data_IF_191486519637
#
_entry.id   IF_191486519637
#
_cell.length_a   1.000
_cell.length_b   1.000
_cell.length_c   1.000
_cell.angle_alpha   90.00
_cell.angle_beta   90.00
_cell.angle_gamma   90.00
#
_symmetry.space_group_name_H-M   'P 1'
#
loop_
_entity.id
_entity.type
_entity.pdbx_description
1 polymer ?
#
# COMPACT_ATOMS: atom_id res chain seq x y z
N UNK A 1 -6.89 -6.60 14.69
CA UNK A 1 -6.03 -5.23 14.44
C UNK A 1 -5.01 -5.30 15.65
N UNK A 2 -4.11 -4.18 15.99
CA UNK A 2 -3.52 -4.12 16.81
C UNK A 2 -3.74 -2.52 18.03
N UNK A 3 -4.10 -2.69 19.02
CA UNK A 3 -4.92 -1.56 19.78
C UNK A 3 -4.66 -0.19 19.53
N UNK A 4 -2.82 -0.05 18.54
CA UNK A 4 -2.71 1.60 17.75
C UNK A 4 -3.55 1.73 16.78
N UNK A 5 -3.57 0.89 15.84
CA UNK A 5 -4.13 0.59 14.57
C UNK A 5 -5.88 1.59 14.89
N UNK A 6 -6.68 0.32 15.90
CA UNK A 6 -7.94 0.71 16.09
C UNK A 6 -7.91 2.00 16.75
N UNK A 7 -7.47 2.68 18.01
CA UNK A 7 -7.02 3.88 17.88
C UNK A 7 -6.75 5.13 17.12
N UNK A 8 -6.01 4.53 15.94
CA UNK A 8 -5.72 5.72 14.88
C UNK A 8 -7.33 5.57 14.26
N UNK A 9 -7.85 4.52 13.66
CA UNK A 9 -9.30 4.40 13.15
C UNK A 9 -10.17 5.25 13.18
N UNK A 10 -10.21 5.12 15.05
CA UNK A 10 -11.29 5.39 15.55
C UNK A 10 -10.98 7.08 15.92
N UNK A 11 -9.64 7.48 15.84
CA UNK A 11 -9.55 8.94 16.25
C UNK A 11 -9.82 9.62 14.59
N UNK A 12 -10.27 8.94 13.46
CA UNK A 12 -10.63 9.72 12.07
C UNK A 12 -12.15 10.48 12.50
N UNK A 13 -13.13 9.57 13.06
CA UNK A 13 -14.44 9.84 13.39
C UNK A 13 -14.69 10.78 14.55
N UNK A 14 -13.62 11.15 15.09
CA UNK A 14 -13.42 12.39 16.38
C UNK A 14 -13.62 13.44 15.63
N UNK A 15 -13.46 14.10 14.17
CA UNK A 15 -13.54 15.26 13.74
C UNK A 15 -14.02 14.89 11.99
N UNK A 16 -14.44 14.24 12.35
CA UNK A 16 -15.47 14.33 10.80
C UNK A 16 -15.85 15.06 9.54
N UNK A 17 -16.12 16.05 9.69
CA UNK A 17 -16.56 17.41 9.30
C UNK A 17 -14.99 18.05 8.72
N UNK A 18 -14.20 18.21 9.92
CA UNK A 18 -12.51 18.53 9.26
C UNK A 18 -11.78 18.48 7.97
N UNK A 19 -11.39 19.15 7.24
CA UNK A 19 -10.48 18.49 6.21
C UNK A 19 -9.30 18.00 6.88
N UNK A 20 -9.17 16.46 6.06
CA UNK A 20 -8.01 15.75 6.55
C UNK A 20 -7.01 15.48 5.36
N UNK A 21 -7.52 15.38 4.11
CA UNK A 21 -6.20 15.48 2.86
C UNK A 21 -7.06 16.85 1.74
N UNK A 22 -5.86 17.85 1.07
CA UNK A 22 -5.93 18.61 0.56
C UNK A 22 -4.90 17.92 -0.88
N UNK A 23 -5.61 18.17 -1.71
CA UNK A 23 -4.48 17.83 -3.30
C UNK A 23 -5.21 18.88 -4.13
N UNK A 24 -4.48 20.17 -4.70
CA UNK A 24 -4.69 20.78 -5.48
C UNK A 24 -6.47 20.89 -5.01
N UNK A 25 -7.38 21.36 -6.15
CA UNK A 25 -8.88 21.52 -5.64
C UNK A 25 -9.37 20.10 -5.24
N UNK A 26 -8.80 18.92 -5.11
CA UNK A 26 -9.67 17.81 -4.36
C UNK A 26 -9.37 17.85 -3.00
N UNK A 27 -10.66 17.45 -1.76
CA UNK A 27 -10.12 17.80 -0.51
C UNK A 27 -10.90 16.79 -0.07
N UNK A 28 -10.41 15.86 0.67
CA UNK A 28 -11.59 14.86 1.74
C UNK A 28 -11.30 15.60 3.09
N UNK A 29 -12.68 15.52 3.78
CA UNK A 29 -12.66 15.57 5.19
C UNK A 29 -12.48 14.26 5.92
N UNK A 30 -12.65 14.14 7.11
CA UNK A 30 -12.22 12.94 8.04
C UNK A 30 -13.42 11.96 7.53
N UNK A 31 -14.43 12.19 7.53
CA UNK A 31 -15.24 10.97 7.31
C UNK A 31 -15.28 10.37 6.00
N UNK A 32 -15.25 11.27 4.46
CA UNK A 32 -14.99 10.99 3.58
C UNK A 32 -13.80 10.05 3.34
N UNK A 33 -12.77 10.32 4.33
CA UNK A 33 -11.33 9.88 4.07
C UNK A 33 -11.91 8.57 4.91
N UNK A 34 -12.38 8.10 5.71
CA UNK A 34 -12.54 6.46 6.59
C UNK A 34 -13.88 6.23 5.60
N UNK A 35 -14.28 6.53 4.69
CA UNK A 35 -15.62 5.77 3.70
C UNK A 35 -14.26 5.41 2.61
N UNK A 36 -13.79 6.40 1.90
CA UNK A 36 -12.75 5.47 0.85
C UNK A 36 -11.90 4.84 1.28
N UNK A 37 -11.31 4.80 2.67
CA UNK A 37 -10.53 3.65 3.10
C UNK A 37 -10.72 2.25 3.16
N UNK A 38 -12.35 2.64 3.72
CA UNK A 38 -13.16 1.50 3.75
C UNK A 38 -13.50 1.00 2.66
N UNK A 39 -13.92 1.59 1.61
CA UNK A 39 -14.32 0.91 0.25
C UNK A 39 -12.65 -0.10 -0.61
N UNK A 40 -11.96 1.01 -0.23
CA UNK A 40 -10.72 -0.36 -0.91
C UNK A 40 -10.23 -0.83 0.15
N UNK A 41 -10.21 -0.73 1.67
CA UNK A 41 -9.82 -2.29 2.36
C UNK A 41 -10.91 -3.32 2.18
N UNK A 42 -12.15 -2.72 1.33
CA UNK A 42 -12.92 -4.17 0.73
C UNK A 42 -12.72 -4.94 -0.43
N UNK A 43 -12.58 -3.72 -1.40
CA UNK A 43 -11.45 -4.30 -2.52
C UNK A 43 -10.50 -5.39 -2.72
N UNK A 44 -9.70 -4.85 -1.39
CA UNK A 44 -8.15 -5.62 -1.32
C UNK A 44 -8.63 -7.11 -0.90
N UNK A 45 -9.94 -7.31 0.05
CA UNK A 45 -10.11 -8.52 0.71
C UNK A 45 -11.09 -8.94 -0.11
N UNK A 46 -11.87 -8.61 -1.04
CA UNK A 46 -12.74 -9.39 -2.43
C UNK A 46 -11.78 -9.82 -3.06
N UNK A 47 -10.73 -9.18 -3.36
CA UNK A 47 -9.21 -9.67 -4.17
C UNK A 47 -8.46 -10.70 -3.49
N UNK A 48 -8.94 -11.30 -2.32
CA UNK A 48 -8.06 -11.85 -1.49
C UNK A 48 -6.48 -11.57 -1.46
N UNK A 49 -5.98 -9.93 -1.51
CA UNK A 49 -4.96 -9.45 -1.67
C UNK A 49 -4.21 -9.81 -0.17
N UNK A 50 -2.40 -10.36 -0.50
CA UNK A 50 -1.56 -10.21 0.97
C UNK A 50 -0.58 -8.95 1.00
N UNK A 51 -0.12 -8.40 0.40
CA UNK A 51 0.56 -7.83 -0.18
C UNK A 51 0.67 -7.03 -1.01
N UNK A 52 0.53 -5.71 -0.53
CA UNK A 52 -0.13 -4.60 -1.74
C UNK A 52 1.24 -3.84 -2.06
N UNK A 53 1.66 -3.76 -3.11
CA UNK A 53 2.40 -2.42 -3.76
C UNK A 53 2.21 -1.43 -4.17
N UNK A 54 1.92 -0.08 -3.72
CA UNK A 54 1.83 0.96 -4.33
C UNK A 54 3.13 1.98 -5.10
N UNK A 55 2.40 2.14 -6.40
CA UNK A 55 3.31 2.23 -7.63
C UNK A 55 2.59 3.76 -7.73
N UNK A 56 2.00 4.87 -6.60
CA UNK A 56 1.57 6.14 -7.25
C UNK A 56 2.34 7.36 -6.62
N UNK A 57 1.82 7.97 -7.27
CA UNK A 57 2.85 9.45 -6.71
C UNK A 57 2.52 9.81 -5.94
N UNK A 58 2.82 10.83 -4.57
CA UNK A 58 2.47 11.65 -3.63
C UNK A 58 1.21 11.93 -3.41
N UNK A 59 0.21 11.67 -2.87
CA UNK A 59 -1.33 12.00 -3.00
C UNK A 59 -2.46 12.13 -2.26
N UNK A 60 -3.41 12.01 -2.22
CA UNK A 60 -4.50 11.28 -1.87
C UNK A 60 -4.94 9.93 -2.13
N UNK A 61 -4.47 9.70 -3.65
CA UNK A 61 -4.87 8.08 -3.83
C UNK A 61 -3.70 7.15 -2.72
N UNK A 62 -2.37 7.85 -3.11
CA UNK A 62 -1.26 6.82 -2.19
C UNK A 62 -1.64 6.94 -0.99
N UNK A 63 -2.42 7.90 0.00
CA UNK A 63 -2.68 7.57 1.12
C UNK A 63 -3.96 6.90 1.57
N UNK A 64 -4.88 6.73 0.59
CA UNK A 64 -6.37 5.93 0.36
C UNK A 64 -5.49 4.48 0.39
N UNK A 65 -5.14 3.96 -0.42
CA UNK A 65 -4.47 3.22 -0.51
C UNK A 65 -3.93 2.21 0.73
N UNK A 66 -2.80 3.00 1.25
CA UNK A 66 -1.63 2.60 2.25
C UNK A 66 -3.01 2.55 3.42
N UNK A 67 -3.52 3.30 3.85
CA UNK A 67 -4.18 3.50 5.20
C UNK A 67 -5.22 2.44 4.69
N UNK A 68 -5.84 1.94 3.81
CA UNK A 68 -6.57 0.58 3.23
C UNK A 68 -5.63 -0.62 3.28
N UNK A 69 -4.98 -0.82 2.95
CA UNK A 69 -4.31 -1.78 3.34
C UNK A 69 -3.98 -2.21 4.74
N UNK A 70 -3.46 -1.01 5.24
CA UNK A 70 -3.47 -1.47 7.02
C UNK A 70 -4.58 -1.65 8.08
N UNK A 71 -5.57 -0.97 6.98
CA UNK A 71 -7.35 -1.17 7.85
C UNK A 71 -7.29 -2.76 7.34
N UNK A 72 -7.24 -3.49 5.88
CA UNK A 72 -7.17 -4.45 5.55
C UNK A 72 -5.92 -5.58 6.40
N UNK A 73 -5.15 -5.18 6.79
CA UNK A 73 -4.15 -5.79 7.69
C UNK A 73 -3.54 -6.47 6.66
N UNK A 74 -3.13 -5.67 5.67
CA UNK A 74 -1.57 -6.27 4.19
C UNK A 74 -0.65 -5.40 4.58
N UNK A 75 0.29 -6.60 4.00
CA UNK A 75 1.81 -5.10 4.19
C UNK A 75 1.37 -4.91 3.07
N UNK A 76 1.94 -3.33 3.08
CA UNK A 76 2.03 -2.31 2.16
C UNK A 76 3.51 -2.61 1.30
N UNK A 77 3.49 -1.99 0.58
CA UNK A 77 5.40 -1.86 -0.15
C UNK A 77 5.09 -0.44 -0.86
N UNK A 78 5.52 0.42 -0.49
CA UNK A 78 5.49 1.42 -1.55
C UNK A 78 6.76 1.37 -2.05
N UNK A 79 6.64 1.70 -3.69
CA UNK A 79 7.35 1.19 -4.60
C UNK A 79 7.38 2.78 -5.66
N UNK A 80 8.92 3.08 -4.85
CA UNK A 80 9.28 4.82 -5.17
C UNK A 80 9.61 5.02 -7.04
N UNK A 81 9.01 6.01 -7.16
CA UNK A 81 9.25 5.90 -9.18
C UNK A 81 10.53 6.34 -9.24
N UNK A 82 11.45 6.42 -8.86
CA UNK A 82 12.82 7.11 -9.18
C UNK A 82 13.55 5.45 -9.58
N UNK A 83 12.77 4.42 -8.98
CA UNK A 83 13.76 3.13 -8.89
C UNK A 83 13.67 2.59 -10.50
N UNK A 84 14.82 2.06 -11.22
CA UNK A 84 14.51 1.47 -12.30
C UNK A 84 13.76 0.35 -12.28
N UNK A 85 13.40 -0.07 -13.87
CA UNK A 85 12.45 -1.18 -14.13
C UNK A 85 13.17 -2.86 -13.28
N UNK A 86 14.14 -2.59 -13.25
CA UNK A 86 14.84 -3.71 -12.76
C UNK A 86 14.95 -3.45 -11.31
N UNK A 87 15.47 -2.40 -10.50
CA UNK A 87 14.94 -2.44 -9.25
C UNK A 87 13.60 -2.61 -8.57
N UNK A 88 12.30 -2.16 -9.32
CA UNK A 88 10.60 -2.33 -9.48
C UNK A 88 10.86 -3.57 -9.30
N UNK A 89 10.95 -4.66 -10.81
CA UNK A 89 11.06 -5.46 -10.47
C UNK A 89 11.42 -6.35 -9.23
N UNK A 90 12.66 -5.90 -8.64
CA UNK A 90 13.40 -6.79 -7.44
C UNK A 90 12.56 -6.43 -6.37
N UNK A 91 12.06 -5.20 -6.10
CA UNK A 91 10.86 -4.88 -4.76
C UNK A 91 9.73 -5.99 -5.13
N UNK A 92 8.97 -5.83 -6.07
CA UNK A 92 8.14 -6.77 -6.34
C UNK A 92 8.08 -8.27 -6.20
N UNK A 93 9.22 -9.04 -6.78
CA UNK A 93 10.06 -10.49 -6.14
C UNK A 93 9.66 -10.62 -4.96
N UNK A 94 10.94 -10.00 -4.22
CA UNK A 94 11.78 -10.08 -3.13
C UNK A 94 11.17 -9.79 -2.43
N UNK A 95 9.70 -8.86 -2.19
CA UNK A 95 8.55 -8.98 -1.30
C UNK A 95 7.75 -9.96 -1.62
N UNK A 96 7.51 -10.50 -2.37
CA UNK A 96 6.26 -11.35 -2.54
C UNK A 96 5.08 -10.50 -3.08
N UNK A 97 4.99 -9.60 -3.76
CA UNK A 97 3.87 -8.67 -3.78
C UNK A 97 3.14 -9.48 -5.00
N UNK A 98 1.57 -9.75 -4.22
CA UNK A 98 0.33 -10.61 -4.93
C UNK A 98 -0.81 -9.23 -5.71
N UNK A 99 -0.53 -8.00 -5.03
CA UNK A 99 -1.52 -6.87 -5.44
C UNK A 99 -0.96 -6.13 -5.71
N UNK A 100 -1.03 -4.96 -6.42
CA UNK A 100 -0.42 -3.49 -6.90
C UNK A 100 -1.62 -2.81 -7.46
N UNK A 101 -1.55 -1.33 -6.79
CA UNK A 101 -2.01 -0.12 -7.60
C UNK A 101 -0.84 0.49 -8.22
N UNK A 102 -1.11 1.11 -9.21
CA UNK A 102 -0.17 1.83 -10.03
C UNK A 102 -1.17 2.84 -10.93
N UNK A 103 -0.61 3.80 -11.00
CA UNK A 103 -0.96 4.95 -11.91
C UNK A 103 -0.74 5.22 -13.57
N UNK A 104 0.19 3.89 -14.25
CA UNK A 104 0.12 3.26 -15.46
C UNK A 104 0.10 2.02 -15.24
N UNK A 105 -0.95 0.97 -14.99
CA UNK A 105 -1.21 -0.41 -14.79
C UNK A 105 0.14 -0.98 -16.60
N UNK A 106 -0.33 -0.40 -17.07
CA UNK A 106 0.61 -1.19 -18.71
C UNK A 106 1.81 -1.41 -18.54
N UNK A 107 2.68 -0.45 -17.56
CA UNK A 107 4.44 -0.91 -17.56
C UNK A 107 4.46 -2.42 -16.42
N UNK A 108 3.61 -2.95 -15.92
CA UNK A 108 3.81 -3.94 -14.85
C UNK A 108 3.12 -5.33 -15.48
N UNK A 109 2.41 -5.10 -16.85
CA UNK A 109 1.77 -6.20 -17.72
C UNK A 109 2.81 -7.32 -17.58
N UNK A 110 3.88 -6.75 -18.30
CA UNK A 110 5.33 -7.75 -18.43
C UNK A 110 5.48 -8.85 -17.17
N UNK A 111 5.62 -8.20 -16.30
CA UNK A 111 5.79 -8.95 -15.16
C UNK A 111 4.68 -9.93 -13.92
N UNK A 112 3.67 -10.33 -15.23
CA UNK A 112 2.39 -11.00 -14.80
C UNK A 112 1.45 -10.80 -14.48
N UNK A 113 1.71 -9.42 -14.05
CA UNK A 113 0.11 -8.55 -13.08
C UNK A 113 -0.92 -8.75 -14.45
N UNK A 114 -2.20 -8.84 -13.37
CA UNK A 114 -3.04 -8.79 -14.83
C UNK A 114 -4.35 -7.47 -14.17
N UNK A 115 -5.15 -7.01 -14.88
CA UNK A 115 -5.74 -5.81 -14.13
C UNK A 115 -7.42 -7.26 -13.75
N UNK A 116 -8.13 -6.76 -12.63
CA UNK A 116 -9.09 -6.81 -11.84
C UNK A 116 -9.88 -5.75 -11.60
N UNK A 117 -10.68 -6.30 -11.21
CA UNK A 117 -12.12 -5.29 -10.50
C UNK A 117 -11.72 -4.14 -9.52
N UNK A 118 -11.67 -2.80 -9.94
CA UNK A 118 -11.94 -1.80 -8.92
C UNK A 118 -10.15 -1.01 -9.28
N UNK A 119 -9.56 -1.67 -11.02
CA UNK A 119 -8.30 -0.99 -10.85
C UNK A 119 -7.38 -1.26 -10.26
N UNK A 120 -7.33 -2.80 -9.58
CA UNK A 120 -6.18 -3.51 -9.04
C UNK A 120 -5.75 -4.55 -9.58
N UNK A 121 -4.34 -4.59 -10.02
CA UNK A 121 -3.36 -5.45 -10.27
C UNK A 121 -3.30 -6.89 -9.50
N UNK A 122 -3.20 -7.86 -10.34
CA UNK A 122 -3.29 -9.27 -9.72
C UNK A 122 -1.75 -10.23 -9.93
N UNK A 123 -1.18 -10.97 -9.17
CA UNK A 123 -0.01 -11.45 -9.90
C UNK A 123 -0.31 -12.91 -8.92
N UNK A 124 0.03 -14.28 -9.02
CA UNK A 124 0.34 -15.08 -8.07
C UNK A 124 2.21 -14.85 -8.27
N UNK A 125 2.60 -14.74 -7.20
CA UNK A 125 4.14 -14.39 -6.83
C UNK A 125 4.73 -15.84 -7.29
N UNK A 126 6.37 -16.12 -7.64
CA UNK A 126 6.71 -16.65 -7.74
C UNK A 126 7.76 -17.42 -6.59
N UNK A 127 7.45 -16.33 -5.34
CA UNK A 127 7.83 -16.78 -3.93
C UNK A 127 7.36 -15.97 -2.81
N UNK A 128 6.80 -16.65 -1.73
CA UNK A 128 5.91 -15.41 -0.99
C UNK A 128 7.46 -15.67 0.22
N UNK A 129 8.20 -14.45 1.08
CA UNK A 129 9.16 -14.61 1.80
C UNK A 129 8.87 -14.81 3.09
N UNK A 130 9.25 -15.34 4.18
CA UNK A 130 8.73 -15.02 5.66
C UNK A 130 8.91 -13.85 5.63
N UNK A 131 8.23 -12.90 6.68
CA UNK A 131 8.51 -11.83 7.26
C UNK A 131 8.45 -12.13 8.82
N UNK A 132 9.42 -10.89 9.59
CA UNK A 132 9.02 -10.66 10.59
C UNK A 132 7.60 -10.58 11.19
N UNK A 133 7.30 -10.91 12.48
CA UNK A 133 5.80 -11.30 12.98
C UNK A 133 5.11 -9.71 13.12
N UNK A 134 3.92 -9.58 12.37
CA UNK A 134 3.42 -7.69 12.72
C UNK A 134 3.76 -7.08 11.87
N UNK A 135 4.59 -7.43 10.39
CA UNK A 135 4.83 -6.62 9.27
C UNK A 135 3.60 -6.30 8.76
N UNK A 136 3.97 -4.74 8.66
CA UNK A 136 2.49 -4.13 7.74
C UNK A 136 3.18 -3.51 6.85
N UNK A 137 4.46 -3.28 7.04
CA UNK A 137 5.12 -2.38 5.99
C UNK A 137 6.35 -2.73 5.36
N UNK A 138 6.62 -3.02 4.18
CA UNK A 138 8.22 -3.21 4.18
C UNK A 138 8.65 -1.26 3.20
N UNK A 139 9.76 -1.25 3.67
CA UNK A 139 10.14 0.14 2.83
C UNK A 139 11.45 -0.14 2.15
N UNK A 140 11.74 0.11 1.05
CA UNK A 140 12.97 -0.06 0.09
C UNK A 140 13.66 0.89 0.02
N UNK A 141 15.18 0.66 0.35
CA UNK A 141 16.26 1.25 0.39
C UNK A 141 16.68 1.48 -0.72
N UNK A 142 17.33 2.42 -1.53
CA UNK A 142 18.83 2.01 -2.19
C UNK A 142 20.10 1.85 -1.73
N UNK A 143 19.92 0.25 -1.78
CA UNK A 143 21.50 0.38 -1.34
C UNK A 143 22.83 0.28 -2.34
N UNK A 144 24.01 0.37 -1.23
CA UNK A 144 25.46 0.71 -1.97
C UNK A 144 25.99 -0.63 -2.76
N UNK A 145 24.65 -1.30 -2.80
CA UNK A 145 25.39 -2.17 -3.74
C UNK A 145 24.19 -2.95 -5.00
N UNK A 146 23.51 -1.29 -5.61
CA UNK A 146 22.78 -1.54 -6.51
C UNK A 146 21.11 -2.09 -6.53
N UNK A 147 21.16 -3.18 -5.31
CA UNK A 147 19.64 -3.97 -5.03
C UNK A 147 19.22 -3.16 -3.97
N UNK A 148 18.30 -2.90 -3.93
CA UNK A 148 17.18 -2.17 -3.15
C UNK A 148 16.48 -2.94 -2.07
N UNK A 149 17.03 -3.06 -0.43
CA UNK A 149 16.99 -3.67 0.56
C UNK A 149 15.63 -2.88 1.59
N UNK A 150 15.07 -4.01 1.86
CA UNK A 150 13.46 -4.12 2.13
C UNK A 150 13.73 -4.11 4.00
N UNK A 151 13.05 -3.21 4.26
CA UNK A 151 12.81 -3.08 5.88
C UNK A 151 11.84 -2.95 6.43
N UNK A 152 11.45 -4.12 7.59
CA UNK A 152 10.09 -4.27 8.01
C UNK A 152 9.81 -3.56 8.67
N UNK A 153 8.34 -2.87 8.79
CA UNK A 153 7.84 -2.12 9.47
C UNK A 153 6.71 -2.72 10.56
N UNK A 154 6.20 -2.32 11.53
CA UNK A 154 5.14 -3.17 12.28
C UNK A 154 4.18 -1.60 12.09
N UNK A 155 3.37 -2.05 12.84
CA UNK A 155 2.34 -1.03 13.46
C UNK A 155 2.87 0.41 14.68
N UNK A 156 3.62 0.04 15.30
CA UNK A 156 4.13 0.86 16.42
C UNK A 156 5.04 1.32 15.59
N UNK A 157 5.92 1.17 14.89
CA UNK A 157 7.10 1.58 14.25
C UNK A 157 6.31 2.73 13.44
N UNK A 158 5.10 2.37 12.62
CA UNK A 158 4.44 3.39 11.49
C UNK A 158 4.00 4.15 12.34
N UNK A 159 3.49 4.18 13.56
CA UNK A 159 2.02 5.32 14.01
C UNK A 159 2.40 6.16 15.55
N UNK A 160 3.94 5.59 15.56
CA UNK A 160 4.61 6.57 16.39
C UNK A 160 5.14 8.00 16.06
#
# INVERSE_FOLDING_TARGET
MSPVLERFFNGLQLHAERPALIEGDRQLNYADLASEIGACADLLRQAGAKRLALALDNGIDWVLWDLAALSAGLVCVPLPGFFSADQQQHVLDSAGVDCLVATDPSIYSHLGFTETAGGLLQRTPARIPDLPSGTLKITYTSGTTGQPKGVCLDADLQLR
#
